data_IF_845724708376
#
_entry.id   IF_845724708376
#
_cell.length_a   1.000
_cell.length_b   1.000
_cell.length_c   1.000
_cell.angle_alpha   90.00
_cell.angle_beta   90.00
_cell.angle_gamma   90.00
#
_symmetry.space_group_name_H-M   'P 1'
#
loop_
_entity.id
_entity.type
_entity.pdbx_description
1 polymer ?
#
# COMPACT_ATOMS: atom_id res chain seq x y z
N UNK A 1 -7.67 3.93 10.95
CA UNK A 1 -7.84 3.80 12.35
C UNK A 1 -6.68 3.14 12.10
N UNK A 2 -5.65 3.25 13.34
CA UNK A 2 -4.36 2.45 13.47
C UNK A 2 -4.47 2.09 15.16
N UNK A 3 -4.16 0.45 15.84
CA UNK A 3 -4.10 0.37 16.89
C UNK A 3 -2.44 -0.35 16.85
N UNK A 4 -1.79 0.44 17.60
CA UNK A 4 -0.48 -0.04 17.83
C UNK A 4 -0.50 -0.28 19.13
N UNK A 5 0.41 -1.96 18.94
CA UNK A 5 0.66 -2.31 20.14
C UNK A 5 2.24 -3.33 20.37
N UNK A 6 2.85 -2.94 21.35
CA UNK A 6 4.21 -3.73 21.28
C UNK A 6 4.50 -4.43 22.53
N UNK A 7 3.92 -5.76 22.07
CA UNK A 7 4.07 -7.06 22.75
C UNK A 7 4.30 -8.17 22.13
N UNK A 8 4.95 -9.09 22.35
CA UNK A 8 5.27 -10.51 21.93
C UNK A 8 4.32 -11.67 22.32
N UNK A 9 3.76 -12.35 20.81
CA UNK A 9 4.43 -13.87 21.24
C UNK A 9 3.42 -14.62 19.97
N UNK A 10 4.62 -15.55 19.87
CA UNK A 10 4.16 -16.63 18.46
C UNK A 10 3.28 -16.94 18.32
N UNK A 11 2.54 -17.04 16.93
CA UNK A 11 2.24 -18.37 16.28
C UNK A 11 2.16 -18.53 14.92
N UNK A 12 2.94 -19.67 14.51
CA UNK A 12 2.90 -19.84 13.45
C UNK A 12 2.03 -19.98 12.16
N UNK A 13 1.68 -19.54 11.71
CA UNK A 13 0.59 -20.28 10.55
C UNK A 13 0.96 -20.39 8.95
N UNK A 14 0.71 -21.73 8.59
CA UNK A 14 1.00 -22.28 7.16
C UNK A 14 1.30 -21.44 5.99
N UNK A 15 2.21 -20.66 5.87
CA UNK A 15 2.57 -20.27 4.30
C UNK A 15 3.69 -21.30 3.99
N UNK A 16 3.74 -22.25 3.70
CA UNK A 16 4.31 -23.48 3.18
C UNK A 16 3.98 -22.64 1.69
N UNK A 17 5.77 -23.04 1.30
CA UNK A 17 5.94 -22.78 -0.68
C UNK A 17 6.88 -21.34 -0.89
N UNK A 18 6.89 -20.27 -0.43
CA UNK A 18 8.03 -19.44 -0.75
C UNK A 18 9.30 -19.40 0.24
N UNK A 19 10.17 -20.53 -0.03
CA UNK A 19 10.87 -20.46 1.36
C UNK A 19 12.30 -19.45 0.68
N UNK A 20 12.61 -18.85 -0.35
CA UNK A 20 13.64 -18.16 -0.46
C UNK A 20 13.08 -16.44 -1.07
N UNK A 21 14.15 -16.24 -0.61
CA UNK A 21 13.61 -14.43 -0.85
C UNK A 21 12.98 -14.31 -3.36
N UNK A 22 13.95 -15.23 -3.80
CA UNK A 22 13.47 -15.12 -5.20
C UNK A 22 12.12 -16.03 -5.17
N UNK A 23 12.08 -16.84 -4.46
CA UNK A 23 10.04 -17.56 -4.82
C UNK A 23 9.49 -16.62 -4.95
N UNK A 24 9.96 -15.35 -3.40
CA UNK A 24 9.05 -14.26 -3.55
C UNK A 24 8.93 -13.18 -4.54
N UNK A 25 10.02 -12.94 -4.72
CA UNK A 25 10.27 -11.80 -5.84
C UNK A 25 9.44 -12.50 -7.06
N UNK A 26 9.46 -13.98 -7.86
CA UNK A 26 8.95 -14.49 -8.84
C UNK A 26 7.32 -14.34 -8.66
N UNK A 27 6.72 -15.00 -7.70
CA UNK A 27 5.76 -14.64 -7.98
C UNK A 27 5.03 -13.10 -7.84
N UNK A 28 5.68 -12.00 -7.22
CA UNK A 28 5.29 -11.07 -6.98
C UNK A 28 5.43 -10.06 -8.44
N UNK A 29 6.44 -10.74 -9.00
CA UNK A 29 6.75 -10.06 -10.28
C UNK A 29 5.38 -10.78 -11.11
N UNK A 30 4.88 -11.98 -11.20
CA UNK A 30 3.77 -12.54 -11.91
C UNK A 30 2.17 -12.06 -11.38
N UNK A 31 2.39 -11.04 -10.25
CA UNK A 31 1.21 -10.78 -9.78
C UNK A 31 0.78 -9.57 -10.13
N UNK A 32 2.24 -8.89 -10.47
CA UNK A 32 2.14 -7.79 -11.11
C UNK A 32 2.29 -7.51 -12.88
N UNK A 33 2.48 -8.48 -13.19
CA UNK A 33 2.31 -9.03 -14.95
C UNK A 33 0.66 -8.78 -14.92
N UNK A 34 -0.04 -9.70 -14.23
CA UNK A 34 -1.42 -10.49 -14.05
C UNK A 34 -2.35 -9.12 -14.26
N UNK A 35 -1.93 -7.86 -13.21
CA UNK A 35 -2.81 -6.63 -12.66
C UNK A 35 -2.72 -6.03 -14.20
N UNK A 36 -1.75 -6.16 -14.81
CA UNK A 36 -1.89 -5.07 -16.10
C UNK A 36 -2.42 -5.54 -17.33
N UNK A 37 -2.20 -7.11 -17.39
CA UNK A 37 -2.89 -7.38 -18.07
C UNK A 37 -4.74 -8.13 -18.07
N UNK A 38 -5.30 -7.85 -19.99
CA UNK A 38 -6.69 -7.67 -19.33
C UNK A 38 -6.96 -9.11 -19.65
N UNK A 39 -7.68 -9.83 -18.68
CA UNK A 39 -7.92 -11.37 -18.26
C UNK A 39 -8.70 -11.83 -19.61
N UNK A 40 -9.72 -11.34 -20.35
CA UNK A 40 -10.13 -11.85 -21.25
C UNK A 40 -9.79 -11.75 -22.53
N UNK A 41 -8.20 -11.58 -22.62
CA UNK A 41 -7.82 -11.17 -24.34
C UNK A 41 -6.46 -12.28 -24.32
N UNK A 42 -5.97 -12.79 -22.85
CA UNK A 42 -4.87 -13.28 -22.85
C UNK A 42 -4.92 -14.52 -22.44
N UNK A 43 -4.36 -15.47 -23.76
CA UNK A 43 -4.14 -16.70 -22.80
C UNK A 43 -2.89 -16.49 -22.03
N UNK A 44 -3.44 -17.51 -21.18
CA UNK A 44 -2.31 -17.62 -19.96
C UNK A 44 -1.20 -18.63 -20.27
N UNK A 45 -1.51 -19.77 -20.67
CA UNK A 45 -0.86 -20.83 -20.81
C UNK A 45 0.37 -20.54 -21.68
N UNK A 46 -0.25 -19.54 -22.92
CA UNK A 46 0.38 -18.98 -23.79
C UNK A 46 1.54 -18.37 -23.19
N UNK A 47 1.32 -17.14 -22.76
CA UNK A 47 1.92 -16.43 -21.85
C UNK A 47 3.29 -17.22 -21.32
N UNK A 48 2.91 -18.02 -20.18
CA UNK A 48 3.87 -18.41 -19.53
C UNK A 48 4.85 -19.34 -20.42
N UNK A 49 4.54 -20.01 -21.28
CA UNK A 49 5.30 -20.77 -22.47
C UNK A 49 6.04 -19.74 -23.37
N UNK A 50 5.67 -18.66 -23.81
CA UNK A 50 6.45 -17.32 -24.30
C UNK A 50 7.59 -17.35 -22.84
N UNK A 51 7.44 -16.99 -21.94
CA UNK A 51 8.52 -16.97 -20.61
C UNK A 51 9.29 -18.21 -20.80
N UNK A 52 9.22 -19.30 -21.05
CA UNK A 52 9.60 -20.23 -20.77
C UNK A 52 10.38 -20.23 -22.31
N UNK A 53 10.55 -20.38 -23.41
CA UNK A 53 11.30 -19.75 -24.94
C UNK A 53 12.26 -19.05 -24.64
N UNK A 54 11.88 -17.87 -23.89
CA UNK A 54 12.59 -16.52 -24.06
C UNK A 54 13.59 -17.37 -22.68
N UNK A 55 13.62 -17.82 -21.63
CA UNK A 55 14.32 -18.15 -20.81
C UNK A 55 15.06 -19.57 -21.06
N UNK A 56 14.34 -20.50 -21.70
CA UNK A 56 15.53 -21.95 -22.43
C UNK A 56 16.23 -21.60 -23.99
N UNK A 57 16.38 -20.13 -23.95
CA UNK A 57 17.04 -19.68 -25.54
C UNK A 57 16.24 -20.64 -26.31
N UNK A 58 15.11 -21.07 -26.84
CA UNK A 58 14.57 -21.53 -27.72
C UNK A 58 14.23 -20.36 -28.90
N UNK A 59 14.03 -21.16 -29.86
CA UNK A 59 13.81 -19.99 -30.92
C UNK A 59 12.17 -19.92 -31.38
N UNK A 60 11.56 -18.92 -30.82
CA UNK A 60 10.31 -17.90 -30.39
C UNK A 60 9.32 -18.40 -31.76
N UNK A 61 8.31 -19.03 -31.67
CA UNK A 61 7.36 -19.91 -32.34
C UNK A 61 6.75 -18.60 -33.75
N UNK A 62 6.99 -16.72 -33.16
CA UNK A 62 6.82 -15.78 -33.69
C UNK A 62 8.46 -14.66 -33.82
N UNK A 63 8.33 -14.50 -34.69
CA UNK A 63 9.51 -13.97 -35.55
C UNK A 63 9.65 -12.28 -34.55
N UNK A 64 10.66 -11.90 -34.34
CA UNK A 64 10.98 -10.88 -33.98
C UNK A 64 9.76 -9.22 -34.56
N UNK A 65 9.11 -9.33 -35.92
CA UNK A 65 8.74 -8.55 -36.29
C UNK A 65 6.64 -8.58 -36.49
N UNK A 66 6.95 -10.02 -36.38
CA UNK A 66 5.73 -10.60 -35.90
C UNK A 66 4.92 -10.04 -34.65
N UNK A 67 5.81 -10.60 -33.71
CA UNK A 67 5.87 -9.98 -32.36
C UNK A 67 5.31 -8.72 -31.73
N UNK A 68 6.13 -7.60 -33.07
CA UNK A 68 6.02 -6.57 -32.75
C UNK A 68 4.54 -6.17 -33.16
N UNK A 69 4.08 -6.35 -34.22
CA UNK A 69 2.58 -6.05 -35.24
C UNK A 69 1.67 -6.53 -34.50
N UNK A 70 2.02 -7.78 -33.44
CA UNK A 70 0.69 -8.21 -32.56
C UNK A 70 0.62 -7.09 -31.17
N UNK A 71 1.58 -6.86 -30.96
CA UNK A 71 1.97 -5.99 -29.82
C UNK A 71 1.38 -4.61 -30.00
N UNK A 72 1.78 -4.27 -31.23
CA UNK A 72 0.94 -2.53 -32.60
C UNK A 72 -0.34 -2.69 -32.14
N UNK A 73 -1.21 -3.86 -32.68
CA UNK A 73 -2.51 -3.98 -32.75
C UNK A 73 -2.97 -4.03 -31.21
N UNK A 74 -2.13 -4.80 -30.86
CA UNK A 74 -3.07 -4.67 -29.40
C UNK A 74 -3.17 -3.11 -28.49
N UNK A 75 -1.87 -2.72 -28.33
CA UNK A 75 -1.94 -1.43 -27.76
C UNK A 75 -2.94 -0.21 -28.53
N UNK A 76 -3.19 -0.07 -30.19
CA UNK A 76 -3.76 0.74 -30.59
C UNK A 76 -5.86 0.35 -30.18
N UNK A 77 -5.74 -1.40 -30.24
CA UNK A 77 -7.11 -1.97 -29.71
C UNK A 77 -7.26 -1.17 -28.39
N UNK A 78 -6.29 -1.27 -27.45
CA UNK A 78 -6.45 -0.60 -26.04
C UNK A 78 -6.42 0.58 -25.96
N UNK A 79 -5.88 1.57 -26.83
CA UNK A 79 -5.82 2.83 -27.31
C UNK A 79 -7.15 3.62 -27.34
N UNK A 80 -7.84 2.79 -27.95
CA UNK A 80 -9.25 3.44 -28.39
C UNK A 80 -10.20 2.83 -27.75
N UNK A 81 -10.29 1.95 -26.94
CA UNK A 81 -11.09 1.13 -26.42
C UNK A 81 -11.13 1.69 -24.96
N UNK A 82 -9.56 2.66 -24.21
CA UNK A 82 -9.36 3.18 -23.38
C UNK A 82 -9.46 4.68 -22.71
N UNK A 83 -9.39 5.37 -24.18
CA UNK A 83 -10.26 6.97 -23.82
C UNK A 83 -11.37 7.15 -22.83
N UNK A 84 -12.62 7.05 -23.82
CA UNK A 84 -13.69 6.69 -22.65
C UNK A 84 -13.83 6.22 -21.14
N UNK A 85 -13.11 5.16 -21.54
CA UNK A 85 -13.31 3.98 -20.42
C UNK A 85 -12.20 4.60 -19.02
N UNK A 86 -11.04 4.57 -19.19
CA UNK A 86 -10.44 5.72 -18.36
C UNK A 86 -11.15 7.37 -18.20
N UNK A 87 -11.71 7.85 -18.75
CA UNK A 87 -12.03 9.06 -18.69
C UNK A 87 -13.05 8.59 -17.53
N UNK A 88 -13.87 7.92 -17.78
CA UNK A 88 -15.16 7.60 -16.60
C UNK A 88 -14.56 6.78 -15.40
N UNK A 89 -13.26 5.95 -15.52
CA UNK A 89 -12.86 5.43 -14.35
C UNK A 89 -12.32 6.59 -13.65
N UNK A 90 -11.38 7.74 -14.39
CA UNK A 90 -10.87 8.98 -13.61
C UNK A 90 -11.58 9.47 -12.87
N UNK A 91 -12.92 10.30 -13.66
CA UNK A 91 -13.97 10.96 -12.84
C UNK A 91 -14.36 9.93 -11.83
N UNK A 92 -14.78 8.56 -11.98
CA UNK A 92 -15.02 7.98 -11.04
C UNK A 92 -14.49 7.91 -9.60
N UNK A 93 -13.22 7.77 -9.80
CA UNK A 93 -11.30 7.50 -9.24
C UNK A 93 -11.97 9.29 -8.09
N UNK A 94 -11.66 10.12 -8.77
CA UNK A 94 -11.84 11.67 -8.37
C UNK A 94 -13.07 12.01 -7.41
N UNK A 95 -14.00 11.15 -7.66
CA UNK A 95 -15.22 11.64 -7.16
C UNK A 95 -15.73 10.74 -5.80
N UNK A 96 -14.87 9.51 -6.13
CA UNK A 96 -14.65 8.49 -4.66
C UNK A 96 -13.58 9.11 -4.16
N UNK A 97 -12.38 10.04 -4.36
CA UNK A 97 -11.74 10.25 -4.05
C UNK A 97 -12.34 11.62 -2.73
N UNK A 98 -13.24 12.45 -3.51
CA UNK A 98 -13.72 13.70 -2.92
C UNK A 98 -14.61 13.31 -1.68
N UNK A 99 -15.41 12.34 -1.89
CA UNK A 99 -16.34 11.51 -1.02
C UNK A 99 -15.82 10.89 -0.02
N UNK A 100 -14.61 10.45 0.24
CA UNK A 100 -13.61 9.57 1.16
C UNK A 100 -13.19 10.51 1.96
N UNK A 101 -12.69 11.45 1.25
CA UNK A 101 -11.97 12.75 1.73
C UNK A 101 -13.22 13.65 2.73
N UNK A 102 -14.37 13.59 2.28
CA UNK A 102 -15.16 14.20 3.54
C UNK A 102 -15.45 13.31 4.53
N UNK A 103 -15.61 11.93 4.13
CA UNK A 103 -15.98 11.23 5.48
C UNK A 103 -15.13 11.29 6.05
N UNK A 104 -13.64 11.28 5.69
CA UNK A 104 -12.46 11.27 6.80
C UNK A 104 -12.47 12.76 7.84
N UNK A 105 -12.50 13.93 6.75
CA UNK A 105 -12.55 14.91 7.91
C UNK A 105 -14.25 15.36 8.79
N UNK A 106 -15.10 14.56 8.52
CA UNK A 106 -16.35 14.80 9.27
C UNK A 106 -16.36 13.71 10.38
N UNK A 107 -15.38 12.34 10.15
CA UNK A 107 -15.09 11.19 11.19
C UNK A 107 -14.67 12.27 12.10
N UNK A 108 -13.34 13.00 11.68
CA UNK A 108 -12.04 13.82 12.60
C UNK A 108 -12.62 14.78 13.75
N UNK A 109 -13.57 15.42 12.84
CA UNK A 109 -14.20 16.56 13.59
C UNK A 109 -15.20 16.14 14.68
N UNK A 110 -16.01 14.45 14.40
CA UNK A 110 -16.80 14.36 15.31
C UNK A 110 -15.57 13.66 16.51
N UNK A 111 -15.04 12.82 16.06
CA UNK A 111 -13.97 12.07 16.73
C UNK A 111 -13.02 13.06 18.06
N UNK A 112 -12.95 14.58 18.10
CA UNK A 112 -12.17 15.47 18.20
C UNK A 112 -12.91 15.67 19.82
N UNK A 113 -14.23 15.42 20.19
CA UNK A 113 -14.85 15.19 21.47
C UNK A 113 -15.42 14.24 21.84
N UNK A 114 -14.32 13.22 21.16
CA UNK A 114 -14.75 11.80 21.89
C UNK A 114 -13.88 11.46 23.19
N UNK A 115 -14.47 10.45 24.24
CA UNK A 115 -13.64 10.78 25.43
C UNK A 115 -12.31 10.01 24.92
N UNK A 116 -11.64 10.52 26.09
CA UNK A 116 -9.74 10.15 25.52
C UNK A 116 -9.10 10.77 24.80
N UNK A 117 -9.68 11.32 23.52
CA UNK A 117 -9.26 12.30 21.97
C UNK A 117 -8.11 12.93 22.50
N UNK A 118 -7.20 13.03 21.77
CA UNK A 118 -6.52 13.94 22.17
C UNK A 118 -5.92 14.34 20.61
N UNK A 119 -5.51 15.63 20.47
CA UNK A 119 -5.16 16.17 19.24
C UNK A 119 -3.55 17.11 19.08
N UNK A 120 -3.11 16.64 17.93
CA UNK A 120 -2.09 17.63 17.55
C UNK A 120 -2.19 18.64 16.83
N UNK A 121 -1.88 20.03 17.47
CA UNK A 121 -2.98 21.16 16.65
C UNK A 121 -1.98 20.99 15.60
N UNK A 122 -0.83 20.80 15.04
CA UNK A 122 -0.58 21.81 13.88
C UNK A 122 -0.34 19.94 12.59
N UNK A 123 -0.33 19.01 13.31
CA UNK A 123 -1.05 17.81 12.28
C UNK A 123 -2.48 17.67 12.53
N UNK A 124 -3.17 17.70 12.94
CA UNK A 124 -4.21 17.34 12.82
C UNK A 124 -4.67 15.84 13.17
N UNK A 125 -3.36 15.03 13.51
CA UNK A 125 -3.76 13.68 13.88
C UNK A 125 -4.42 13.86 15.13
N UNK A 126 -5.20 12.93 15.55
CA UNK A 126 -5.80 12.70 16.77
C UNK A 126 -5.42 10.84 17.15
N UNK A 127 -5.47 10.80 18.77
CA UNK A 127 -5.06 9.72 19.12
C UNK A 127 -5.86 9.41 20.45
N UNK A 128 -5.96 8.20 20.82
CA UNK A 128 -6.10 7.85 22.39
C UNK A 128 -5.10 6.86 22.65
N UNK A 129 -4.89 7.13 24.34
CA UNK A 129 -3.68 6.23 24.69
C UNK A 129 -4.50 5.08 25.36
N UNK A 130 -4.32 3.87 24.96
CA UNK A 130 -4.90 3.10 25.37
C UNK A 130 -4.15 1.97 26.40
N UNK A 131 -2.87 1.96 26.21
CA UNK A 131 -1.85 1.85 27.54
C UNK A 131 -0.47 2.68 27.32
N UNK A 132 -0.16 3.63 28.39
CA UNK A 132 1.16 4.32 28.50
C UNK A 132 2.29 3.02 28.78
N UNK A 133 3.21 2.94 28.14
CA UNK A 133 4.84 2.38 27.97
C UNK A 133 5.39 3.55 28.84
N UNK A 134 6.76 3.14 29.29
CA UNK A 134 7.51 3.59 30.26
C UNK A 134 9.09 3.43 29.71
N UNK A 135 9.27 3.19 28.26
CA UNK A 135 10.06 3.03 28.03
C UNK A 135 11.11 4.17 26.98
N UNK A 136 12.07 4.74 26.26
CA UNK A 136 12.65 5.57 25.39
C UNK A 136 11.40 5.62 24.10
N UNK A 137 11.45 7.04 24.22
CA UNK A 137 10.55 7.51 23.06
C UNK A 137 11.36 7.63 21.85
N UNK A 138 11.59 6.82 20.72
CA UNK A 138 12.36 6.83 19.12
C UNK A 138 12.53 8.50 19.14
N UNK A 139 13.89 8.54 18.79
CA UNK A 139 14.32 9.73 17.73
C UNK A 139 14.06 8.85 15.94
N UNK A 140 14.00 10.56 15.51
CA UNK A 140 13.66 10.15 13.71
C UNK A 140 14.60 9.47 12.71
N UNK A 141 15.76 9.01 13.01
CA UNK A 141 16.56 7.90 12.79
C UNK A 141 16.48 6.67 13.07
N UNK A 142 15.91 6.32 14.34
CA UNK A 142 16.03 5.11 15.00
C UNK A 142 14.55 4.30 14.11
N UNK A 143 14.99 2.98 14.08
CA UNK A 143 14.20 1.87 14.17
C UNK A 143 13.37 1.27 15.05
N UNK A 144 11.93 0.77 14.29
CA UNK A 144 11.14 0.61 15.70
C UNK A 144 10.81 -0.80 14.84
N UNK A 145 10.57 -2.07 16.16
CA UNK A 145 9.72 -2.88 15.70
C UNK A 145 8.08 -2.72 16.65
N UNK A 146 7.06 -2.91 16.03
CA UNK A 146 5.47 -2.12 16.16
C UNK A 146 4.58 -3.78 16.11
N UNK A 147 4.06 -3.77 16.87
CA UNK A 147 2.90 -4.39 16.13
C UNK A 147 1.76 -3.59 15.72
N UNK A 148 0.96 -3.72 14.55
CA UNK A 148 -0.11 -2.90 14.32
C UNK A 148 -1.74 -3.40 13.50
N UNK A 149 -2.63 -2.64 13.74
CA UNK A 149 -3.94 -3.29 12.93
C UNK A 149 -4.25 -2.11 12.02
N UNK A 150 -4.27 -1.55 10.73
CA UNK A 150 -4.82 -0.80 9.85
C UNK A 150 -6.17 -0.68 9.59
N UNK A 151 -6.89 0.62 9.95
CA UNK A 151 -8.06 -0.17 9.45
C UNK A 151 -9.02 1.57 8.59
N UNK A 152 -9.66 1.36 7.60
CA UNK A 152 -10.22 2.70 6.67
C UNK A 152 -11.27 2.88 7.93
N UNK A 153 -12.26 4.35 7.35
CA UNK A 153 -13.20 4.64 8.43
C UNK A 153 -14.53 4.00 8.36
N UNK A 154 -14.19 3.05 7.57
CA UNK A 154 -15.70 2.37 7.02
C UNK A 154 -15.73 0.71 8.09
N UNK A 155 -14.25 0.67 8.93
CA UNK A 155 -13.88 -0.65 9.03
C UNK A 155 -13.53 -1.82 8.68
N UNK A 156 -12.69 -1.12 7.52
CA UNK A 156 -12.35 -1.97 6.40
C UNK A 156 -10.66 -2.01 6.75
N UNK A 157 -10.12 -3.17 7.39
CA UNK A 157 -8.92 -3.75 7.69
C UNK A 157 -7.88 -3.89 6.37
N UNK A 158 -7.35 -3.10 6.32
CA UNK A 158 -6.43 -3.33 4.34
C UNK A 158 -4.70 -3.50 5.36
N UNK A 159 -4.18 -3.60 6.70
CA UNK A 159 -3.01 -4.14 6.64
C UNK A 159 -3.38 -4.41 7.96
N UNK A 160 -2.09 -5.42 8.90
CA UNK A 160 -1.70 -6.06 10.08
C UNK A 160 -0.71 -6.84 10.47
N UNK A 161 0.09 -6.42 11.17
CA UNK A 161 1.19 -7.22 11.35
C UNK A 161 0.50 -8.30 12.37
N UNK A 162 -0.35 -8.23 13.00
CA UNK A 162 -1.03 -9.03 13.61
C UNK A 162 -1.47 -10.95 12.79
N UNK A 163 -1.93 -10.14 11.63
CA UNK A 163 -2.28 -11.06 10.49
C UNK A 163 -1.18 -12.05 9.88
N UNK A 164 -0.13 -11.03 9.95
CA UNK A 164 1.53 -11.81 9.62
C UNK A 164 1.88 -12.50 10.92
N UNK A 165 1.41 -12.75 11.77
CA UNK A 165 1.92 -13.56 13.05
C UNK A 165 3.58 -13.28 14.17
N UNK A 166 4.21 -11.85 13.10
CA UNK A 166 5.14 -10.89 13.62
C UNK A 166 5.01 -9.98 13.43
N UNK A 167 5.93 -9.20 14.80
CA UNK A 167 5.99 -7.04 14.42
C UNK A 167 6.50 -7.15 13.59
N UNK A 168 5.90 -5.78 12.50
CA UNK A 168 7.39 -5.05 11.25
C UNK A 168 7.80 -4.13 12.26
N UNK A 169 9.41 -4.29 11.47
CA UNK A 169 10.19 -3.64 11.54
C UNK A 169 10.06 -2.29 10.70
N UNK A 170 10.31 -1.05 11.27
CA UNK A 170 10.58 0.29 10.33
C UNK A 170 11.23 1.19 10.55
N UNK A 171 12.06 1.94 10.22
CA UNK A 171 12.63 2.95 10.11
C UNK A 171 11.46 3.91 10.30
N UNK A 172 11.80 5.07 11.39
CA UNK A 172 11.02 5.81 11.88
C UNK A 172 10.61 7.45 10.44
N UNK A 173 11.65 7.60 10.00
CA UNK A 173 11.74 8.21 8.55
C UNK A 173 11.21 7.64 7.52
N UNK A 174 11.29 6.39 7.56
CA UNK A 174 10.67 5.37 6.34
C UNK A 174 9.18 5.64 6.05
N UNK A 175 8.63 5.94 7.24
CA UNK A 175 7.22 5.65 6.93
C UNK A 175 6.11 6.82 6.68
N UNK A 176 4.83 6.35 6.65
CA UNK A 176 4.29 7.71 6.36
C UNK A 176 4.40 8.84 7.20
N UNK A 177 3.89 10.34 6.88
CA UNK A 177 4.37 11.43 7.77
C UNK A 177 4.01 11.35 9.29
N UNK A 178 2.21 10.62 8.89
CA UNK A 178 1.59 10.46 10.14
C UNK A 178 2.49 9.77 11.49
N UNK A 179 2.74 8.43 10.78
CA UNK A 179 3.81 7.66 11.70
C UNK A 179 4.67 8.12 12.20
N UNK A 180 5.37 8.83 11.74
CA UNK A 180 6.52 9.58 11.91
C UNK A 180 6.69 10.48 12.99
N UNK A 181 5.22 11.11 13.00
CA UNK A 181 5.17 12.63 14.11
C UNK A 181 4.95 11.49 15.35
N UNK A 182 3.81 10.80 15.01
CA UNK A 182 3.43 9.82 15.95
C UNK A 182 4.60 8.97 17.12
N UNK A 183 5.09 8.02 16.14
CA UNK A 183 6.51 7.56 16.90
C UNK A 183 7.52 8.30 17.45
N UNK A 184 7.29 9.25 17.51
CA UNK A 184 8.16 10.57 17.93
C UNK A 184 7.77 10.73 19.13
N UNK A 185 6.47 10.45 19.66
CA UNK A 185 5.80 10.88 20.31
C UNK A 185 5.20 9.59 22.13
N UNK A 186 5.73 8.20 21.10
CA UNK A 186 4.89 7.29 21.74
C UNK A 186 6.14 6.36 22.55
N UNK A 187 6.36 6.32 23.77
CA UNK A 187 7.02 5.63 24.59
C UNK A 187 6.86 3.96 24.31
N UNK A 188 8.11 3.41 23.87
CA UNK A 188 8.36 2.29 24.05
C UNK A 188 7.11 1.67 24.72
N UNK A 189 6.82 0.27 24.99
CA UNK A 189 5.70 -0.54 25.40
C UNK A 189 4.30 0.30 25.44
N UNK A 190 4.21 1.12 24.75
CA UNK A 190 2.86 1.77 24.60
C UNK A 190 2.03 1.24 23.81
N UNK A 191 0.64 1.39 23.87
CA UNK A 191 -0.66 1.35 23.10
C UNK A 191 -1.09 2.49 22.58
N UNK A 192 -1.68 2.76 21.15
CA UNK A 192 -2.21 4.18 21.22
C UNK A 192 -3.13 3.49 19.84
N UNK A 193 -4.35 4.07 19.94
CA UNK A 193 -5.58 4.37 18.57
C UNK A 193 -4.33 5.82 17.61
N UNK A 194 -4.45 5.48 16.79
CA UNK A 194 -4.11 6.80 16.43
C UNK A 194 -5.15 6.74 14.94
N UNK A 195 -5.84 8.06 14.60
CA UNK A 195 -6.50 8.47 13.44
C UNK A 195 -5.78 9.86 12.96
N UNK A 196 -5.22 9.14 11.35
CA UNK A 196 -4.49 9.97 10.70
C UNK A 196 -5.51 10.54 9.49
N UNK A 197 -5.07 11.95 9.60
CA UNK A 197 -5.84 12.69 8.68
C UNK A 197 -5.56 11.98 6.48
N UNK A 198 -5.83 12.30 6.05
CA UNK A 198 -5.72 11.57 4.72
C UNK A 198 -4.50 11.87 4.05
N UNK A 199 -3.70 13.51 4.22
CA UNK A 199 -2.91 13.93 4.02
C UNK A 199 -1.56 13.43 4.33
N UNK A 200 -1.62 12.84 5.64
CA UNK A 200 -0.22 12.23 6.08
C UNK A 200 -0.35 10.80 6.41
N UNK A 201 -1.60 10.18 5.52
CA UNK A 201 -1.62 8.82 5.41
C UNK A 201 -1.32 8.65 3.85
N UNK A 202 -1.15 9.21 2.69
CA UNK A 202 -1.03 8.73 1.52
C UNK A 202 0.65 9.37 1.33
N UNK A 203 1.29 8.22 1.01
CA UNK A 203 2.52 8.81 0.06
C UNK A 203 2.05 8.27 -1.33
N UNK A 204 1.54 7.59 -1.80
CA UNK A 204 1.36 6.68 -3.03
C UNK A 204 0.68 7.50 -4.13
N UNK A 205 0.10 8.74 -3.56
CA UNK A 205 -0.33 9.77 -4.67
C UNK A 205 0.87 10.98 -5.02
N UNK A 206 1.50 11.44 -5.02
CA UNK A 206 2.68 12.18 -5.68
C UNK A 206 2.52 11.64 -6.97
N UNK A 207 1.43 12.19 -7.84
CA UNK A 207 1.85 12.24 -9.18
C UNK A 207 3.15 13.08 -9.60
N UNK A 208 3.55 12.64 -10.32
CA UNK A 208 5.01 13.18 -10.81
C UNK A 208 4.72 14.82 -11.29
N UNK A 209 5.23 15.95 -10.94
CA UNK A 209 4.74 16.79 -11.41
C UNK A 209 4.83 17.66 -12.58
N UNK A 210 4.01 18.11 -13.37
CA UNK A 210 4.91 17.90 -14.76
C UNK A 210 5.87 18.96 -15.29
N UNK A 211 6.62 19.61 -13.43
CA UNK A 211 7.54 20.53 -14.26
C UNK A 211 8.80 20.18 -13.53
N UNK A 212 9.12 18.49 -14.53
CA UNK A 212 10.68 17.59 -14.29
C UNK A 212 10.90 17.20 -15.47
N UNK A 213 10.02 17.55 -16.65
CA UNK A 213 10.39 17.52 -18.30
C UNK A 213 11.23 18.64 -18.81
N UNK A 214 11.28 19.59 -18.63
CA UNK A 214 12.32 20.94 -18.48
C UNK A 214 13.40 20.74 -18.07
N UNK A 215 14.46 20.20 -18.03
CA UNK A 215 15.68 20.29 -18.29
C UNK A 215 16.81 19.58 -18.45
#
# INVERSE_FOLDING_TARGET
MFLLNTQDQTVKSDKELMVTFQDSLSYSMGINIGKNLPEAQINQDLLIEGLNDYWSKEEPRLNASERMEVLRAFNIMNSEMDRSTMKALSEKAVKLSRENKMKGQEFLEKNKTAEGIRVFNRSQIQYRIVAEGDGAVPDYDDVVKVHYNGYLIDGYKFDSSYDRGEPATFSVKGVIPGWTEILQKMPTGSKWEVFIPHNLACLLYTSPSPRDSDQ
#
